data_IF_647165816562
#
_entry.id   IF_647165816562
#
_cell.length_a   1.000
_cell.length_b   1.000
_cell.length_c   1.000
_cell.angle_alpha   90.00
_cell.angle_beta   90.00
_cell.angle_gamma   90.00
#
_symmetry.space_group_name_H-M   'P 1'
#
loop_
_entity.id
_entity.type
_entity.pdbx_description
1 polymer ?
#
# COMPACT_ATOMS: atom_id res chain seq x y z
N UNK A 1 -17.72 -12.83 25.31
CA UNK A 1 -18.06 -12.60 23.78
C UNK A 1 -17.96 -11.34 23.09
N UNK A 2 -19.03 -10.10 23.48
CA UNK A 2 -18.71 -8.74 23.32
C UNK A 2 -17.83 -7.72 23.66
N UNK A 3 -16.72 -8.16 24.64
CA UNK A 3 -15.71 -7.42 24.31
C UNK A 3 -14.50 -8.11 23.39
N UNK A 4 -14.25 -9.74 23.10
CA UNK A 4 -13.38 -9.81 21.97
C UNK A 4 -13.62 -9.41 20.86
N UNK A 5 -15.27 -9.38 20.68
CA UNK A 5 -15.72 -8.86 18.92
C UNK A 5 -15.37 -7.45 18.46
N UNK A 6 -15.38 -6.66 20.13
CA UNK A 6 -14.93 -5.24 19.76
C UNK A 6 -13.56 -4.80 19.40
N UNK A 7 -12.30 -5.75 20.46
CA UNK A 7 -11.11 -6.21 19.87
C UNK A 7 -10.58 -6.61 18.55
N UNK A 8 -11.01 -7.03 18.21
CA UNK A 8 -11.20 -8.02 16.63
C UNK A 8 -11.56 -7.27 15.63
N UNK A 9 -12.22 -6.19 15.96
CA UNK A 9 -13.27 -5.06 15.23
C UNK A 9 -11.94 -3.81 15.31
N UNK A 10 -11.19 -3.14 16.20
CA UNK A 10 -10.61 -2.66 16.35
C UNK A 10 -8.83 -3.07 15.49
N UNK A 11 -8.65 -4.35 16.02
CA UNK A 11 -7.42 -4.89 15.08
C UNK A 11 -7.31 -4.94 13.39
N UNK A 12 -8.70 -5.47 13.12
CA UNK A 12 -9.01 -5.28 11.78
C UNK A 12 -8.54 -4.13 10.91
N UNK A 13 -9.62 -3.08 11.49
CA UNK A 13 -9.13 -1.65 11.18
C UNK A 13 -7.76 -1.35 11.23
N UNK A 14 -7.00 -1.27 12.45
CA UNK A 14 -5.59 -0.62 12.39
C UNK A 14 -4.52 -1.66 11.26
N UNK A 15 -5.21 -3.08 11.06
CA UNK A 15 -4.44 -3.45 9.90
C UNK A 15 -4.50 -3.12 8.45
N UNK A 16 -5.91 -3.07 8.24
CA UNK A 16 -6.24 -2.40 6.85
C UNK A 16 -5.65 -1.05 6.91
N UNK A 17 -6.04 -0.16 7.87
CA UNK A 17 -5.28 1.24 7.52
C UNK A 17 -3.47 1.23 7.59
N UNK A 18 -3.12 0.37 7.90
CA UNK A 18 -1.95 0.06 8.20
C UNK A 18 -1.46 -0.50 6.79
N UNK A 19 -2.17 -1.63 6.23
CA UNK A 19 -1.91 -1.90 4.89
C UNK A 19 -2.09 -0.94 3.10
N UNK A 20 -3.05 0.19 3.88
CA UNK A 20 -3.27 1.06 2.93
C UNK A 20 -2.41 1.99 2.77
N UNK A 21 -2.04 2.50 4.32
CA UNK A 21 -0.54 3.76 4.50
C UNK A 21 0.57 2.66 3.38
N UNK A 22 1.02 1.22 3.77
CA UNK A 22 2.10 1.09 2.90
C UNK A 22 1.96 1.07 1.69
N UNK A 23 0.81 0.39 1.12
CA UNK A 23 0.07 0.05 -0.58
C UNK A 23 0.33 1.79 -1.04
N UNK A 24 0.19 2.78 -0.20
CA UNK A 24 0.28 4.30 -0.88
C UNK A 24 1.69 4.55 -0.70
N UNK A 25 2.35 4.47 -0.02
CA UNK A 25 4.00 4.35 -0.11
C UNK A 25 4.42 4.06 -0.90
N UNK A 26 4.13 3.07 -1.79
CA UNK A 26 4.52 2.25 -2.52
C UNK A 26 4.42 2.58 -3.77
N UNK A 27 2.97 2.67 -3.86
CA UNK A 27 2.52 3.01 -5.21
C UNK A 27 3.06 4.76 -5.48
N UNK A 28 3.05 5.46 -4.47
CA UNK A 28 3.23 7.22 -5.08
C UNK A 28 4.85 7.32 -4.68
N UNK A 29 5.88 6.27 -3.37
CA UNK A 29 6.80 7.14 -3.70
C UNK A 29 8.41 6.13 -4.04
N UNK A 30 7.72 4.86 -4.91
CA UNK A 30 8.76 3.96 -5.63
C UNK A 30 9.46 4.82 -6.66
N UNK A 31 8.69 4.58 -7.77
CA UNK A 31 9.01 5.52 -8.46
C UNK A 31 9.84 6.11 -8.57
N UNK A 32 9.54 7.82 -7.78
CA UNK A 32 10.46 8.68 -7.36
C UNK A 32 11.53 8.91 -6.52
N UNK A 33 11.52 8.17 -5.62
CA UNK A 33 12.59 7.47 -4.80
C UNK A 33 13.61 6.82 -5.37
N UNK A 34 13.14 5.70 -6.57
CA UNK A 34 14.47 4.88 -7.41
C UNK A 34 15.27 5.73 -8.21
N UNK A 35 14.55 6.60 -8.67
CA UNK A 35 15.23 7.75 -10.05
C UNK A 35 16.06 8.29 -9.19
N UNK A 36 16.33 9.16 -7.83
CA UNK A 36 16.57 9.68 -6.94
C UNK A 36 17.64 8.60 -6.52
N UNK A 37 17.62 7.50 -6.23
CA UNK A 37 18.89 6.57 -5.38
C UNK A 37 19.37 6.04 -6.82
N UNK A 38 18.91 5.57 -7.90
CA UNK A 38 19.86 5.28 -9.06
C UNK A 38 20.75 6.62 -9.08
N UNK A 39 20.21 7.84 -9.29
CA UNK A 39 20.99 8.84 -9.57
C UNK A 39 21.87 9.87 -8.55
N UNK A 40 21.88 9.42 -7.09
CA UNK A 40 22.51 9.65 -6.01
C UNK A 40 23.59 8.62 -5.79
N UNK A 41 23.26 7.56 -5.59
CA UNK A 41 24.20 5.93 -4.99
C UNK A 41 24.90 5.06 -6.37
N UNK A 42 24.47 5.31 -7.49
CA UNK A 42 24.82 4.66 -8.78
C UNK A 42 24.18 3.27 -8.55
N UNK A 43 23.15 2.99 -7.79
CA UNK A 43 22.58 1.61 -7.45
C UNK A 43 21.66 0.88 -8.34
N UNK A 44 22.12 -0.45 -8.90
CA UNK A 44 21.38 -1.11 -10.05
C UNK A 44 19.71 -0.82 -10.01
N UNK A 45 19.36 -1.95 -10.68
CA UNK A 45 18.14 -2.32 -11.10
C UNK A 45 17.17 -2.88 -10.42
N UNK A 46 18.14 -4.03 -9.60
CA UNK A 46 17.74 -5.32 -9.22
C UNK A 46 17.36 -4.74 -7.49
N UNK A 47 18.87 -3.91 -7.15
CA UNK A 47 18.88 -3.56 -5.56
C UNK A 47 18.09 -2.41 -5.30
N UNK A 48 18.00 -1.29 -5.93
CA UNK A 48 16.83 -0.28 -5.50
C UNK A 48 15.73 -0.56 -5.38
N UNK A 49 14.85 -1.48 -5.92
CA UNK A 49 13.61 -1.50 -5.39
C UNK A 49 13.29 -2.39 -4.20
N UNK A 50 14.31 -3.23 -3.70
CA UNK A 50 14.86 -4.26 -2.68
C UNK A 50 14.95 -2.72 -1.10
N UNK A 51 16.03 -1.98 -1.44
CA UNK A 51 15.99 -0.88 -0.51
C UNK A 51 14.92 0.09 -0.51
N UNK A 52 13.87 0.18 -1.29
CA UNK A 52 13.21 1.35 -1.42
C UNK A 52 11.85 0.41 -0.63
N UNK A 53 11.86 -0.87 -1.48
CA UNK A 53 11.01 -1.90 -0.27
C UNK A 53 10.94 -2.17 0.71
N UNK A 54 12.02 -2.21 1.52
CA UNK A 54 12.55 -1.72 2.74
C UNK A 54 12.03 -0.81 3.82
N UNK A 55 12.84 -0.01 2.84
CA UNK A 55 12.73 0.93 3.95
C UNK A 55 10.79 2.14 3.85
N UNK A 56 10.27 1.60 2.95
CA UNK A 56 8.60 1.84 2.84
C UNK A 56 8.44 1.16 3.87
N UNK A 57 8.65 -0.28 3.72
CA UNK A 57 8.08 -1.41 4.76
C UNK A 57 8.23 -0.98 5.94
N UNK A 58 9.66 -0.49 6.44
CA UNK A 58 9.87 -0.02 8.12
C UNK A 58 9.22 1.24 8.13
N UNK A 59 9.01 2.13 7.33
CA UNK A 59 7.87 3.46 7.69
C UNK A 59 6.89 3.08 7.85
N UNK A 60 5.95 2.46 7.15
CA UNK A 60 4.72 1.87 7.42
C UNK A 60 4.64 1.12 8.84
N UNK A 61 5.94 0.13 9.11
CA UNK A 61 5.61 -0.57 10.52
C UNK A 61 5.59 0.14 11.77
N UNK A 62 6.58 1.82 11.20
CA UNK A 62 6.76 2.29 12.88
C UNK A 62 5.08 3.12 12.64
N UNK A 63 4.33 3.53 11.61
CA UNK A 63 3.66 4.22 11.49
C UNK A 63 2.38 3.15 11.77
N UNK A 64 2.02 2.24 11.66
CA UNK A 64 1.43 0.84 12.49
C UNK A 64 1.52 0.48 13.68
N UNK A 65 3.09 0.92 14.51
CA UNK A 65 3.28 1.05 15.48
C UNK A 65 2.70 1.76 16.75
N UNK A 66 2.91 3.23 15.91
CA UNK A 66 2.39 4.57 16.53
C UNK A 66 0.57 4.18 16.16
N UNK A 67 0.25 3.99 15.32
CA UNK A 67 -1.23 3.96 15.34
C UNK A 67 -2.10 3.00 16.73
N UNK A 68 -1.50 1.60 16.80
CA UNK A 68 -1.89 0.72 17.59
C UNK A 68 -1.49 1.18 18.84
N UNK A 69 -0.19 1.73 19.10
CA UNK A 69 -0.31 2.42 21.02
C UNK A 69 -1.14 3.74 20.66
N UNK A 70 -1.61 4.09 20.01
CA UNK A 70 -2.49 5.27 20.04
C UNK A 70 -3.78 4.79 20.57
N UNK A 71 -3.95 3.25 19.76
CA UNK A 71 -5.25 2.87 19.73
C UNK A 71 -5.51 1.68 21.12
N UNK A 72 -4.42 1.05 21.57
CA UNK A 72 -4.38 0.51 22.67
C UNK A 72 -4.55 1.27 24.12
N UNK A 73 -3.70 2.38 24.26
CA UNK A 73 -4.02 3.55 25.43
C UNK A 73 -5.24 4.40 25.45
N UNK A 74 -5.93 4.83 24.03
CA UNK A 74 -6.83 5.20 24.13
C UNK A 74 -8.34 3.79 24.51
N UNK A 75 -8.49 2.95 24.00
CA UNK A 75 -9.27 1.06 24.73
C UNK A 75 -9.04 0.21 25.75
N UNK A 76 -8.19 0.42 26.25
CA UNK A 76 -7.00 -0.58 26.83
C UNK A 76 -6.92 -1.75 26.41
N UNK A 77 -6.75 -1.80 25.24
CA UNK A 77 -6.89 -3.06 24.65
C UNK A 77 -5.52 -3.96 24.91
N UNK A 78 -5.88 -5.44 25.31
CA UNK A 78 -4.52 -6.51 25.66
C UNK A 78 -3.90 -6.70 24.49
N UNK A 79 -2.68 -6.68 24.59
CA UNK A 79 -1.94 -7.03 23.13
C UNK A 79 -1.87 -8.54 22.28
N UNK A 80 -1.80 -7.72 20.78
CA UNK A 80 -2.24 -8.86 19.87
C UNK A 80 -1.30 -10.01 19.73
N UNK A 81 -1.72 -10.54 19.18
CA UNK A 81 -1.10 -11.76 18.80
C UNK A 81 -0.68 -11.69 17.51
N UNK A 82 1.23 -11.97 17.26
CA UNK A 82 1.76 -11.64 15.69
C UNK A 82 0.81 -12.51 14.98
N UNK A 83 -0.29 -13.57 14.88
CA UNK A 83 -1.19 -14.05 13.69
C UNK A 83 -1.51 -13.17 13.68
N UNK A 84 -2.70 -11.76 14.01
CA UNK A 84 -3.48 -11.29 13.84
C UNK A 84 -2.88 -10.39 12.83
N UNK A 85 -1.64 -10.02 13.24
CA UNK A 85 -1.05 -8.45 12.52
C UNK A 85 -0.64 -9.23 11.06
N UNK A 86 0.06 -10.61 11.02
CA UNK A 86 0.09 -11.06 9.63
C UNK A 86 -0.85 -11.39 8.87
N UNK A 87 -2.30 -11.67 9.17
CA UNK A 87 -3.72 -11.66 8.74
C UNK A 87 -4.06 -10.63 8.23
N UNK A 88 -3.58 -9.68 8.77
CA UNK A 88 -4.21 -8.09 8.85
C UNK A 88 -3.10 -7.80 7.13
N UNK A 89 -1.91 -7.97 7.70
CA UNK A 89 -0.97 -7.58 6.21
C UNK A 89 -1.52 -8.57 5.32
N UNK A 90 -1.33 -9.48 5.21
CA UNK A 90 -2.20 -10.37 3.99
C UNK A 90 -2.95 -9.73 3.49
N UNK A 91 -4.02 -9.36 3.94
CA UNK A 91 -5.67 -9.41 3.76
C UNK A 91 -5.53 -7.72 2.97
N UNK A 92 -4.62 -6.82 3.86
CA UNK A 92 -4.69 -5.37 3.18
C UNK A 92 -3.80 -5.70 1.95
N UNK A 93 -3.10 -6.23 1.66
CA UNK A 93 -2.42 -6.38 0.86
C UNK A 93 -2.92 -7.13 -1.02
N UNK A 94 -3.85 -7.94 -0.21
CA UNK A 94 -5.29 -8.50 -1.10
C UNK A 94 -5.65 -7.35 -1.54
N UNK A 95 -6.66 -6.54 -0.72
CA UNK A 95 -7.63 -5.42 -1.23
C UNK A 95 -6.76 -4.73 -2.24
N UNK A 96 -5.70 -4.06 -1.77
CA UNK A 96 -5.07 -3.22 -2.84
C UNK A 96 -4.41 -3.81 -4.03
N UNK A 97 -4.21 -4.88 -3.81
CA UNK A 97 -3.94 -5.67 -5.44
C UNK A 97 -5.35 -5.97 -6.45
N UNK A 98 -6.47 -6.23 -5.72
CA UNK A 98 -7.61 -6.34 -6.04
C UNK A 98 -8.06 -4.98 -6.62
N UNK A 99 -8.03 -3.72 -5.72
CA UNK A 99 -8.11 -2.58 -6.04
C UNK A 99 -7.42 -1.88 -7.33
N UNK A 100 -6.57 -2.66 -7.04
CA UNK A 100 -5.20 -2.00 -8.33
C UNK A 100 -5.47 -2.61 -9.79
N UNK A 101 -5.75 -3.53 -10.02
CA UNK A 101 -6.74 -5.04 -11.04
C UNK A 101 -7.74 -4.05 -11.13
N UNK A 102 -8.39 -3.84 -10.46
CA UNK A 102 -9.54 -3.14 -10.76
C UNK A 102 -9.47 -1.21 -11.79
N UNK A 103 -8.88 -0.65 -10.70
CA UNK A 103 -8.33 0.26 -11.72
C UNK A 103 -7.71 0.33 -12.89
N UNK A 104 -6.44 -0.63 -13.23
CA UNK A 104 -6.15 -0.76 -14.08
C UNK A 104 -7.46 -1.15 -15.43
N UNK A 105 -7.65 -2.30 -15.32
CA UNK A 105 -9.12 -2.92 -15.81
C UNK A 105 -9.52 -1.60 -16.36
N UNK A 106 -10.70 -0.84 -15.49
CA UNK A 106 -11.18 0.57 -15.73
C UNK A 106 -10.81 1.70 -16.92
N UNK A 107 -9.13 1.84 -16.25
CA UNK A 107 -8.47 2.16 -17.50
C UNK A 107 -8.36 2.11 -18.71
N UNK A 108 -8.53 0.95 -18.90
CA UNK A 108 -8.05 -0.03 -20.31
C UNK A 108 -9.53 0.55 -21.00
N UNK A 109 -10.52 0.47 -19.83
CA UNK A 109 -11.91 0.49 -20.75
C UNK A 109 -12.07 1.98 -21.05
N UNK A 110 -11.36 2.47 -20.45
CA UNK A 110 -11.64 4.13 -20.91
C UNK A 110 -10.98 4.36 -22.35
N UNK A 111 -9.59 4.18 -22.08
CA UNK A 111 -8.54 3.99 -23.32
C UNK A 111 -9.09 3.50 -24.34
N UNK A 112 -9.47 2.19 -24.89
CA UNK A 112 -10.54 1.69 -25.66
C UNK A 112 -11.62 2.36 -26.17
N UNK A 113 -12.29 3.36 -25.58
CA UNK A 113 -13.70 3.91 -25.32
C UNK A 113 -13.27 5.21 -26.07
N UNK A 114 -12.14 5.58 -26.12
CA UNK A 114 -11.58 6.66 -27.02
C UNK A 114 -10.93 6.28 -28.63
N UNK A 115 -11.86 6.23 -29.15
CA UNK A 115 -11.05 5.84 -30.55
C UNK A 115 -10.06 7.36 -30.97
N UNK A 116 -9.26 6.20 -31.65
CA UNK A 116 -7.96 7.30 -32.31
C UNK A 116 -8.50 8.39 -33.36
N UNK A 117 -8.71 9.32 -32.42
CA UNK A 117 -8.85 10.32 -33.62
C UNK A 117 -7.34 11.39 -34.46
N UNK A 118 -6.35 10.71 -33.95
CA UNK A 118 -4.84 11.33 -34.30
C UNK A 118 -4.93 10.79 -35.67
N UNK A 119 -5.09 10.24 -36.86
CA UNK A 119 -4.53 9.97 -38.00
C UNK A 119 -4.89 10.49 -39.33
N UNK A 120 -5.72 11.99 -39.19
CA UNK A 120 -6.10 13.06 -40.19
C UNK A 120 -5.08 14.15 -40.72
N UNK A 121 -4.11 14.13 -39.69
CA UNK A 121 -3.40 15.33 -39.88
C UNK A 121 -2.08 15.15 -41.02
N UNK A 122 -2.19 14.11 -41.38
CA UNK A 122 -0.72 14.09 -42.29
C UNK A 122 -1.08 13.85 -44.00
N UNK A 123 -2.05 13.95 -44.19
CA UNK A 123 -2.39 14.47 -46.14
C UNK A 123 -3.75 15.24 -46.42
N UNK A 124 -2.66 16.92 -45.97
CA UNK A 124 -3.36 18.03 -46.78
C UNK A 124 -2.20 18.57 -47.03
#
# INVERSE_FOLDING_TARGET
MIFALKILCISLIASIAFGVVDAVFFLLLEENLSIIFKKQFNLDDMTTPLILGGIAASISILCAIHIEQYLATKYNMLHKTPYSEAFGIIFGTIIVIILFKFYIKLKLKYINFQPSTSQYHLIA
#
